data_IF_499236066682
#
_entry.id   IF_499236066682
#
_cell.length_a   1.000
_cell.length_b   1.000
_cell.length_c   1.000
_cell.angle_alpha   90.00
_cell.angle_beta   90.00
_cell.angle_gamma   90.00
#
_symmetry.space_group_name_H-M   'P 1'
#
loop_
_entity.id
_entity.type
_entity.pdbx_description
1 polymer ?
#
# COMPACT_ATOMS: atom_id res chain seq x y z
N UNK A 1 14.06 19.78 51.67
CA UNK A 1 14.22 19.24 50.58
C UNK A 1 14.62 19.65 49.18
N UNK A 2 15.40 19.36 48.45
CA UNK A 2 16.40 20.14 47.73
C UNK A 2 15.61 19.84 46.23
N UNK A 3 15.49 21.15 46.07
CA UNK A 3 15.09 21.64 44.82
C UNK A 3 15.36 20.98 43.82
N UNK A 4 14.86 20.15 43.01
CA UNK A 4 15.46 19.75 41.44
C UNK A 4 15.97 20.47 40.69
N UNK A 5 17.46 20.87 39.99
CA UNK A 5 17.56 21.73 38.91
C UNK A 5 16.08 21.44 37.40
N UNK A 6 16.05 22.47 37.08
CA UNK A 6 15.06 22.76 36.17
C UNK A 6 14.96 21.75 35.02
N UNK A 7 16.01 21.22 34.20
CA UNK A 7 16.42 20.38 33.56
C UNK A 7 16.10 18.74 33.90
N UNK A 8 16.01 18.96 35.17
CA UNK A 8 15.66 16.94 35.56
C UNK A 8 13.62 17.24 35.83
N UNK A 9 13.47 18.06 35.70
CA UNK A 9 11.88 18.42 35.56
C UNK A 9 10.96 18.64 33.95
N UNK A 10 11.98 18.75 33.00
CA UNK A 10 12.20 18.71 31.40
C UNK A 10 11.83 17.18 31.11
N UNK A 11 10.38 16.80 31.21
CA UNK A 11 9.99 15.02 30.30
C UNK A 11 10.40 15.67 28.47
N UNK A 12 11.27 15.36 28.03
CA UNK A 12 11.21 15.21 26.56
C UNK A 12 10.31 14.15 26.02
N UNK A 13 9.87 13.94 25.10
CA UNK A 13 9.33 12.73 24.74
C UNK A 13 10.55 12.26 24.02
N UNK A 14 10.74 10.95 23.77
CA UNK A 14 11.53 10.40 22.70
C UNK A 14 11.26 10.30 21.64
N UNK A 15 9.80 10.15 21.36
CA UNK A 15 8.95 10.67 20.20
C UNK A 15 9.39 11.56 19.45
N UNK A 16 9.69 11.62 17.84
CA UNK A 16 9.69 12.76 16.79
C UNK A 16 8.88 13.71 17.31
N UNK A 17 9.39 14.92 17.78
CA UNK A 17 8.56 16.13 16.94
C UNK A 17 7.40 16.10 15.95
N UNK A 18 6.40 16.36 15.83
CA UNK A 18 5.14 16.17 14.95
C UNK A 18 4.95 17.78 14.37
N UNK A 19 5.59 18.93 15.27
CA UNK A 19 5.24 20.12 15.13
C UNK A 19 6.25 21.03 15.86
N UNK A 20 6.64 22.17 14.80
CA UNK A 20 7.61 23.32 15.51
C UNK A 20 6.70 24.07 16.50
N UNK A 21 7.30 24.63 16.98
CA UNK A 21 7.46 25.88 18.24
C UNK A 21 5.90 26.52 17.91
N UNK A 22 5.47 26.68 16.79
CA UNK A 22 4.22 26.96 16.29
C UNK A 22 3.50 26.32 16.04
N UNK A 23 3.30 24.83 16.27
CA UNK A 23 2.59 24.03 16.21
C UNK A 23 2.45 23.56 14.83
N UNK A 24 3.46 24.02 14.13
CA UNK A 24 2.69 23.48 11.89
C UNK A 24 3.97 22.50 11.89
N UNK A 25 3.30 21.32 11.54
CA UNK A 25 3.45 20.27 10.96
C UNK A 25 4.99 20.42 10.24
N UNK A 26 6.31 19.28 11.03
CA UNK A 26 7.26 19.38 10.39
C UNK A 26 7.44 18.64 9.00
N UNK A 27 8.38 19.35 8.17
CA UNK A 27 8.27 18.33 6.92
C UNK A 27 9.13 17.04 7.38
N UNK A 28 8.96 16.25 6.45
CA UNK A 28 9.62 15.01 6.24
C UNK A 28 11.21 15.10 5.66
N UNK A 29 11.73 15.29 6.25
CA UNK A 29 13.76 14.93 5.48
C UNK A 29 13.58 13.50 4.86
N UNK A 30 14.31 13.63 3.71
CA UNK A 30 14.78 12.54 2.83
C UNK A 30 16.25 12.48 2.74
N UNK A 31 17.31 13.48 2.66
CA UNK A 31 18.08 13.84 2.39
C UNK A 31 19.04 14.95 2.98
N UNK A 32 20.35 14.58 3.54
CA UNK A 32 21.38 16.29 3.62
C UNK A 32 22.39 15.89 2.46
N UNK A 33 22.13 16.52 1.63
CA UNK A 33 23.35 16.84 0.83
C UNK A 33 24.78 16.95 1.54
N UNK A 34 25.86 16.64 0.84
CA UNK A 34 27.61 16.91 1.27
C UNK A 34 27.91 18.71 1.50
N UNK A 35 26.73 19.52 0.69
CA UNK A 35 26.72 20.96 1.15
C UNK A 35 26.41 21.19 1.96
N UNK A 36 25.36 20.16 2.54
CA UNK A 36 24.34 20.90 4.09
C UNK A 36 23.11 21.17 3.72
N UNK A 37 22.74 21.06 2.52
CA UNK A 37 21.58 20.98 2.09
C UNK A 37 20.67 19.91 2.18
N UNK A 38 18.78 20.38 3.12
CA UNK A 38 18.38 19.38 3.42
C UNK A 38 17.26 19.22 2.41
N UNK A 39 17.33 17.85 1.52
CA UNK A 39 15.93 17.46 0.79
C UNK A 39 14.79 16.99 1.21
N UNK A 40 13.84 17.73 1.53
CA UNK A 40 12.17 17.46 2.25
C UNK A 40 11.91 16.74 0.95
N UNK A 41 10.76 15.88 1.69
CA UNK A 41 9.53 15.53 0.79
C UNK A 41 8.26 16.67 0.35
N UNK A 42 8.56 16.76 -0.83
CA UNK A 42 7.71 17.28 -1.53
C UNK A 42 5.70 17.57 -0.98
N UNK A 43 5.92 18.53 -0.85
CA UNK A 43 4.18 18.59 -0.41
C UNK A 43 3.17 18.21 -1.56
N UNK A 44 2.86 17.07 -1.67
CA UNK A 44 1.33 16.65 -2.30
C UNK A 44 0.18 17.31 -1.89
N UNK A 45 -0.17 17.96 -3.15
CA UNK A 45 -1.79 18.43 -2.81
C UNK A 45 -2.80 16.82 -2.66
N UNK A 46 -3.80 17.23 -1.69
CA UNK A 46 -4.54 15.73 -1.05
C UNK A 46 -5.39 15.72 -2.49
N UNK A 47 -5.63 16.80 -3.07
CA UNK A 47 -6.57 16.43 -4.50
C UNK A 47 -6.14 15.87 -5.06
N UNK A 48 -4.96 15.97 -5.83
CA UNK A 48 -4.28 14.90 -7.04
C UNK A 48 -4.04 13.75 -6.21
N UNK A 49 -3.83 13.54 -4.78
CA UNK A 49 -3.25 12.60 -4.64
C UNK A 49 -4.60 11.22 -5.07
N UNK A 50 -5.77 11.88 -4.05
CA UNK A 50 -7.11 11.34 -4.46
C UNK A 50 -7.48 10.85 -5.55
N UNK A 51 -7.49 12.26 -6.27
CA UNK A 51 -7.67 11.76 -8.13
C UNK A 51 -6.67 10.52 -8.80
N UNK A 52 -5.39 11.04 -8.68
CA UNK A 52 -4.80 9.68 -9.13
C UNK A 52 -5.23 8.51 -8.17
N UNK A 53 -5.53 8.09 -7.17
CA UNK A 53 -5.82 7.00 -6.52
C UNK A 53 -7.01 6.19 -7.53
N UNK A 54 -8.41 7.54 -7.34
CA UNK A 54 -9.54 6.83 -8.11
C UNK A 54 -9.15 6.47 -9.19
N UNK A 55 -8.60 7.40 -10.05
CA UNK A 55 -8.41 6.71 -11.62
C UNK A 55 -7.47 5.66 -11.71
N UNK A 56 -6.95 5.27 -10.90
CA UNK A 56 -6.35 3.83 -10.33
C UNK A 56 -7.05 2.91 -10.28
N UNK A 57 -8.00 3.50 -9.52
CA UNK A 57 -9.31 2.36 -8.98
C UNK A 57 -10.18 1.34 -10.46
N UNK A 58 -10.63 2.87 -10.80
CA UNK A 58 -11.21 2.69 -12.35
C UNK A 58 -10.64 1.75 -13.23
N UNK A 59 -8.75 2.04 -13.61
CA UNK A 59 -8.35 1.22 -14.53
C UNK A 59 -8.17 -0.11 -14.20
N UNK A 60 -7.81 -0.20 -12.76
CA UNK A 60 -7.60 -1.67 -12.05
C UNK A 60 -9.31 -2.49 -11.91
N UNK A 61 -10.14 -2.11 -11.55
CA UNK A 61 -11.01 -2.51 -11.26
C UNK A 61 -12.46 -2.44 -12.12
N UNK A 62 -12.64 -1.27 -13.06
CA UNK A 62 -13.58 -1.25 -14.00
C UNK A 62 -14.53 -0.18 -13.39
N UNK A 63 -15.19 0.55 -14.02
CA UNK A 63 -16.44 1.70 -13.39
C UNK A 63 -17.41 1.32 -12.59
N UNK A 64 -17.52 0.07 -12.65
CA UNK A 64 -18.94 -0.63 -12.03
C UNK A 64 -18.07 -1.08 -10.04
N UNK A 65 -17.12 -0.51 -9.87
CA UNK A 65 -16.49 -0.99 -8.56
C UNK A 65 -17.35 -0.68 -7.46
N UNK A 66 -17.72 1.01 -7.64
CA UNK A 66 -18.64 1.13 -6.08
C UNK A 66 -20.18 0.37 -6.83
N UNK A 67 -20.96 -0.04 -7.43
CA UNK A 67 -22.11 -1.02 -7.54
C UNK A 67 -21.55 -2.12 -7.17
N UNK A 68 -20.75 -3.05 -7.45
CA UNK A 68 -20.33 -4.44 -6.98
C UNK A 68 -20.63 -4.64 -5.48
N UNK A 69 -19.99 -3.37 -4.76
CA UNK A 69 -19.73 -3.21 -3.04
C UNK A 69 -21.02 -3.61 -2.45
N UNK A 70 -22.36 -3.00 -3.28
CA UNK A 70 -23.36 -2.53 -2.39
C UNK A 70 -24.01 -3.88 -2.31
N UNK A 71 -24.02 -5.00 -3.16
CA UNK A 71 -24.13 -6.23 -3.02
C UNK A 71 -23.65 -7.71 -1.96
N UNK A 72 -22.08 -7.08 -2.16
CA UNK A 72 -21.18 -8.18 -1.37
C UNK A 72 -20.58 -7.53 0.00
N UNK A 73 -21.36 -7.88 0.99
CA UNK A 73 -20.66 -6.95 2.53
C UNK A 73 -19.95 -7.99 2.71
N UNK A 74 -18.68 -8.31 2.05
CA UNK A 74 -17.46 -8.50 3.15
C UNK A 74 -16.12 -7.86 2.05
N UNK A 75 -15.61 -6.74 2.87
CA UNK A 75 -14.47 -6.29 2.91
C UNK A 75 -13.67 -7.16 3.16
N UNK A 76 -12.50 -7.95 2.69
CA UNK A 76 -11.47 -8.53 3.02
C UNK A 76 -10.63 -7.36 3.70
N UNK A 77 -10.25 -7.98 5.17
CA UNK A 77 -10.04 -7.01 6.13
C UNK A 77 -8.48 -6.61 5.65
N UNK A 78 -8.10 -5.34 5.56
CA UNK A 78 -6.50 -4.97 5.30
C UNK A 78 -5.94 -5.91 6.12
N UNK A 79 -4.67 -6.99 5.68
CA UNK A 79 -4.21 -8.12 6.15
C UNK A 79 -2.70 -6.66 6.30
N UNK A 80 -2.97 -6.70 7.78
CA UNK A 80 -1.32 -6.16 8.55
C UNK A 80 -0.48 -6.69 8.72
N UNK A 81 0.92 -7.12 7.61
CA UNK A 81 2.06 -7.44 7.43
C UNK A 81 2.24 -8.01 9.08
N UNK A 82 1.52 -9.74 9.29
CA UNK A 82 1.66 -10.10 10.72
C UNK A 82 3.36 -10.78 10.44
N UNK A 83 4.21 -10.80 11.73
CA UNK A 83 5.40 -11.20 11.97
C UNK A 83 4.79 -12.89 12.05
N UNK A 84 5.96 -13.86 11.83
CA UNK A 84 6.25 -14.87 12.24
C UNK A 84 5.38 -15.72 13.40
N UNK A 85 5.19 -16.70 13.23
CA UNK A 85 5.51 -17.98 13.94
C UNK A 85 4.94 -19.05 13.43
N UNK A 86 5.41 -20.57 13.14
CA UNK A 86 5.06 -21.43 12.72
C UNK A 86 3.85 -22.50 13.65
N UNK A 87 2.88 -22.65 12.69
CA UNK A 87 2.70 -24.31 13.42
C UNK A 87 1.94 -24.96 12.06
N UNK A 88 2.62 -26.33 12.52
CA UNK A 88 2.08 -27.41 11.18
C UNK A 88 1.11 -28.37 12.00
N UNK A 89 -0.02 -28.16 10.72
CA UNK A 89 -0.61 -29.67 10.75
C UNK A 89 -1.01 -29.81 9.37
N UNK A 90 -0.74 -30.50 8.52
CA UNK A 90 -1.80 -31.03 6.90
C UNK A 90 -2.82 -31.63 8.31
N UNK A 91 -3.83 -32.40 7.16
CA UNK A 91 -3.99 -33.01 6.11
C UNK A 91 -5.30 -32.59 5.89
N UNK A 92 -5.87 -32.20 4.59
CA UNK A 92 -6.05 -33.26 3.76
C UNK A 92 -7.23 -33.57 3.20
N UNK A 93 -8.36 -33.47 2.03
CA UNK A 93 -8.26 -33.17 0.96
C UNK A 93 -9.67 -32.98 -0.10
N UNK A 94 -9.39 -32.37 -1.52
CA UNK A 94 -10.43 -32.60 -2.68
C UNK A 94 -11.70 -32.33 -2.69
N UNK A 95 -12.37 -31.70 -3.69
CA UNK A 95 -12.15 -31.13 -5.09
C UNK A 95 -13.44 -31.07 -5.69
N UNK A 96 -13.49 -30.46 -7.06
CA UNK A 96 -13.22 -28.96 -7.49
C UNK A 96 -14.45 -28.52 -8.43
N UNK A 97 -14.29 -27.33 -8.40
CA UNK A 97 -15.40 -26.45 -8.79
C UNK A 97 -14.43 -25.79 -10.16
N UNK A 98 -15.49 -26.35 -11.60
CA UNK A 98 -14.51 -26.12 -12.94
C UNK A 98 -14.08 -24.63 -13.38
N UNK A 99 -12.69 -24.91 -13.55
CA UNK A 99 -12.09 -23.79 -13.96
C UNK A 99 -11.91 -23.06 -15.26
N UNK A 100 -12.43 -21.58 -14.83
CA UNK A 100 -12.11 -20.41 -16.38
C UNK A 100 -10.40 -20.26 -16.24
N UNK A 101 -10.55 -21.26 -17.60
CA UNK A 101 -8.87 -21.40 -17.38
C UNK A 101 -8.41 -20.17 -18.65
N UNK A 102 -7.42 -19.22 -18.12
CA UNK A 102 -7.31 -18.24 -18.97
C UNK A 102 -5.59 -18.85 -19.77
N UNK A 103 -5.98 -18.63 -21.26
CA UNK A 103 -4.80 -19.08 -21.67
C UNK A 103 -3.65 -18.25 -21.41
N UNK A 104 -2.80 -18.88 -21.84
CA UNK A 104 -1.12 -18.05 -21.93
C UNK A 104 -0.68 -18.04 -22.96
N UNK A 105 -0.11 -16.30 -23.16
CA UNK A 105 -0.12 -15.83 -24.01
C UNK A 105 1.00 -16.22 -25.21
N UNK A 106 1.56 -17.78 -25.12
CA UNK A 106 2.53 -18.67 -25.44
C UNK A 106 1.53 -19.58 -26.39
N UNK A 107 0.54 -20.14 -25.59
CA UNK A 107 -1.05 -20.78 -26.62
C UNK A 107 -1.85 -19.63 -27.72
N UNK A 108 -1.89 -18.78 -26.77
CA UNK A 108 -2.32 -18.17 -28.29
C UNK A 108 -1.53 -17.32 -29.54
N UNK A 109 0.00 -17.76 -29.13
CA UNK A 109 0.89 -17.29 -30.18
C UNK A 109 0.44 -18.70 -31.03
N UNK A 110 0.67 -19.66 -30.32
CA UNK A 110 0.62 -21.08 -31.41
C UNK A 110 -0.71 -21.43 -31.91
N UNK A 111 -1.60 -20.67 -31.76
CA UNK A 111 -3.27 -20.79 -32.14
C UNK A 111 -2.93 -19.43 -33.53
N UNK A 112 -2.15 -18.62 -33.16
CA UNK A 112 -2.19 -17.81 -34.29
C UNK A 112 -1.28 -18.25 -35.36
N UNK A 113 -0.02 -19.22 -35.44
CA UNK A 113 0.56 -19.82 -36.42
C UNK A 113 -0.46 -20.56 -37.04
N UNK A 114 -0.98 -21.55 -36.30
CA UNK A 114 -1.60 -22.84 -36.87
C UNK A 114 -3.03 -21.91 -38.19
N UNK A 115 -3.55 -20.99 -37.66
CA UNK A 115 -4.61 -20.29 -38.50
C UNK A 115 -4.16 -19.53 -39.80
N UNK A 116 -2.61 -18.95 -40.50
CA UNK A 116 -2.15 -18.50 -41.32
C UNK A 116 -2.37 -19.29 -42.26
N UNK A 117 -1.64 -20.47 -42.20
CA UNK A 117 -1.76 -21.87 -43.48
C UNK A 117 -3.30 -21.93 -44.48
N UNK A 118 -3.76 -21.23 -43.70
CA UNK A 118 -5.32 -21.27 -44.47
C UNK A 118 -5.85 -20.29 -45.22
N UNK A 119 -4.62 -18.64 -45.25
CA UNK A 119 -5.11 -17.23 -46.11
C UNK A 119 -4.65 -17.51 -46.96
#
# INVERSE_FOLDING_TARGET
>A
MEEEPPWKKLKLSLERPYKDDNGEPLPELLDITPDGQHIYRPREDPTSVVGTRLRRIFAERGHDFFEAYKGSRSLPAPQAPSATAPDENAVDSEKPSESSHTMTPEELYKMRMSLLPQL
#
